data_IF_162562416767
#
_entry.id   IF_162562416767
#
_cell.length_a   1.000
_cell.length_b   1.000
_cell.length_c   1.000
_cell.angle_alpha   90.00
_cell.angle_beta   90.00
_cell.angle_gamma   90.00
#
_symmetry.space_group_name_H-M   'P 1'
#
loop_
_entity.id
_entity.type
_entity.pdbx_description
1 polymer ?
#
# COMPACT_ATOMS: atom_id res chain seq x y z
N UNK A 1 -4.22 11.22 -22.04
CA UNK A 1 -5.11 9.72 -22.46
C UNK A 1 -6.59 10.46 -22.00
N UNK A 2 -6.94 11.20 -20.94
CA UNK A 2 -8.58 11.28 -21.08
C UNK A 2 -9.01 12.18 -22.41
N UNK A 3 -8.70 13.22 -22.57
CA UNK A 3 -9.06 14.02 -23.45
C UNK A 3 -9.32 13.12 -24.93
N UNK A 4 -8.30 12.70 -25.18
CA UNK A 4 -7.88 11.51 -26.99
C UNK A 4 -9.12 10.65 -26.38
N UNK A 5 -9.39 9.96 -25.27
CA UNK A 5 -10.26 9.17 -25.25
C UNK A 5 -11.83 9.36 -25.25
N UNK A 6 -11.99 10.82 -24.70
CA UNK A 6 -13.20 11.73 -24.99
C UNK A 6 -13.69 11.80 -26.39
N UNK A 7 -12.33 12.54 -27.10
CA UNK A 7 -12.68 12.54 -28.08
C UNK A 7 -12.61 11.57 -29.20
N UNK A 8 -12.30 10.17 -28.66
CA UNK A 8 -12.79 8.88 -29.75
C UNK A 8 -13.89 8.09 -29.20
N UNK A 9 -14.79 8.59 -28.33
CA UNK A 9 -15.59 8.02 -27.55
C UNK A 9 -15.74 7.06 -26.93
N UNK A 10 -14.21 6.99 -26.83
CA UNK A 10 -13.47 5.32 -25.84
C UNK A 10 -13.84 5.75 -24.34
N UNK A 11 -15.03 4.95 -23.63
CA UNK A 11 -15.23 5.07 -22.45
C UNK A 11 -14.52 4.34 -21.75
N UNK A 12 -14.12 3.30 -22.15
CA UNK A 12 -13.11 2.02 -21.64
C UNK A 12 -11.64 2.93 -21.08
N UNK A 13 -11.42 3.65 -22.48
CA UNK A 13 -9.92 4.49 -21.95
C UNK A 13 -10.00 5.47 -21.30
N UNK A 14 -11.58 6.42 -21.05
CA UNK A 14 -11.92 7.43 -20.08
C UNK A 14 -11.65 7.00 -18.64
N UNK A 15 -12.66 5.92 -18.59
CA UNK A 15 -12.70 4.74 -17.52
C UNK A 15 -10.88 4.52 -16.91
N UNK A 16 -10.41 3.89 -17.14
CA UNK A 16 -8.65 3.92 -16.86
C UNK A 16 -8.31 4.76 -16.59
N UNK A 17 -8.27 6.09 -17.40
CA UNK A 17 -7.00 7.19 -17.17
C UNK A 17 -7.53 7.66 -15.64
N UNK A 18 -9.16 8.23 -15.57
CA UNK A 18 -9.55 8.11 -14.23
C UNK A 18 -9.01 7.41 -12.88
N UNK A 19 -8.98 6.13 -13.55
CA UNK A 19 -8.00 4.97 -12.57
C UNK A 19 -6.65 5.76 -12.27
N UNK A 20 -6.00 6.02 -13.66
CA UNK A 20 -5.05 6.16 -12.89
C UNK A 20 -4.37 7.21 -12.39
N UNK A 21 -5.64 8.64 -12.38
CA UNK A 21 -5.22 9.97 -11.78
C UNK A 21 -5.28 9.51 -10.49
N UNK A 22 -6.42 8.91 -10.16
CA UNK A 22 -7.14 8.42 -8.85
C UNK A 22 -6.04 8.13 -7.67
N UNK A 23 -5.15 6.92 -8.42
CA UNK A 23 -3.94 6.58 -7.90
C UNK A 23 -2.99 7.45 -7.55
N UNK A 24 -2.44 8.51 -8.39
CA UNK A 24 -1.41 9.23 -8.24
C UNK A 24 -2.57 10.15 -7.09
N UNK A 25 -3.53 10.99 -7.36
CA UNK A 25 -3.64 12.22 -6.60
C UNK A 25 -4.02 11.26 -5.02
N UNK A 26 -4.22 10.50 -4.74
CA UNK A 26 -4.30 9.27 -3.24
C UNK A 26 -3.12 9.07 -3.09
N UNK A 27 -1.73 8.82 -3.90
CA UNK A 27 -0.87 8.25 -3.28
C UNK A 27 0.04 10.10 -2.73
N UNK A 28 -0.36 10.62 -3.90
CA UNK A 28 0.27 12.27 -3.44
C UNK A 28 -0.15 12.65 -1.81
N UNK A 29 -1.57 12.70 -1.84
CA UNK A 29 -2.17 13.08 -0.62
C UNK A 29 -1.72 12.34 0.82
N UNK A 30 -1.59 10.78 0.59
CA UNK A 30 -1.47 10.31 1.43
C UNK A 30 0.30 10.07 2.27
N UNK A 31 1.13 10.56 1.22
CA UNK A 31 2.74 10.77 1.61
C UNK A 31 2.57 12.37 1.78
N UNK A 32 2.04 13.51 1.33
CA UNK A 32 2.55 14.70 1.78
C UNK A 32 1.18 15.70 2.40
N UNK A 33 0.50 15.35 2.15
CA UNK A 33 -1.10 16.14 2.67
C UNK A 33 -1.93 16.99 1.69
N UNK A 34 -1.92 18.37 1.92
CA UNK A 34 -2.48 18.95 0.94
C UNK A 34 -1.39 18.96 -0.18
N UNK A 35 -2.10 19.24 -1.66
CA UNK A 35 -1.53 18.91 -2.81
C UNK A 35 -2.24 19.86 -3.84
N UNK A 36 -1.64 19.82 -4.84
CA UNK A 36 -2.29 20.61 -6.26
C UNK A 36 -2.92 19.42 -6.66
N UNK A 37 -4.69 19.76 -7.05
CA UNK A 37 -5.58 19.09 -7.19
C UNK A 37 -6.96 20.11 -8.20
N UNK A 38 -7.35 20.01 -7.78
CA UNK A 38 -8.36 21.30 -8.45
C UNK A 38 -7.78 22.11 -9.74
N UNK A 39 -6.98 22.75 -8.87
CA UNK A 39 -6.20 23.49 -9.93
C UNK A 39 -5.21 22.82 -10.93
N UNK A 40 -4.59 21.39 -10.64
CA UNK A 40 -3.47 20.96 -11.25
C UNK A 40 -4.03 20.63 -12.66
N UNK A 41 -2.53 20.37 -13.48
CA UNK A 41 -3.05 20.08 -14.85
C UNK A 41 -3.56 20.91 -15.69
N UNK A 42 -3.53 22.38 -15.51
CA UNK A 42 -3.89 23.37 -16.20
C UNK A 42 -2.59 24.20 -16.27
N UNK A 43 -2.27 24.15 -18.31
CA UNK A 43 -0.95 24.47 -18.35
C UNK A 43 -0.88 26.26 -18.30
N UNK A 44 -2.01 26.77 -18.39
CA UNK A 44 -2.06 28.14 -17.80
C UNK A 44 -1.47 28.66 -16.64
N UNK A 45 -2.20 28.07 -15.73
CA UNK A 45 -1.66 27.70 -14.30
C UNK A 45 -0.34 27.75 -13.54
N UNK A 46 0.72 28.47 -13.48
CA UNK A 46 1.75 27.97 -13.25
C UNK A 46 2.27 27.93 -11.42
N UNK A 47 1.01 28.20 -10.90
CA UNK A 47 1.14 28.27 -9.69
C UNK A 47 -0.41 27.77 -9.07
N UNK A 48 -0.41 26.59 -9.06
CA UNK A 48 -1.64 26.08 -8.52
C UNK A 48 -1.77 25.94 -7.03
N UNK A 49 -3.20 26.02 -6.45
CA UNK A 49 -3.25 25.75 -5.25
C UNK A 49 -3.20 24.18 -4.53
N UNK A 50 -2.59 24.67 -3.58
CA UNK A 50 -2.93 23.23 -2.73
C UNK A 50 -4.07 22.73 -2.08
N UNK A 51 -4.78 22.45 -2.78
CA UNK A 51 -6.22 21.59 -2.30
C UNK A 51 -5.91 20.96 -0.04
N UNK A 52 -7.00 21.17 0.31
CA UNK A 52 -6.45 20.41 1.71
C UNK A 52 -7.39 18.74 1.04
N UNK A 53 -6.81 18.17 2.01
CA UNK A 53 -6.44 16.67 1.39
C UNK A 53 -7.98 16.13 1.82
N UNK A 54 -9.15 16.28 2.78
CA UNK A 54 -10.30 16.22 2.74
C UNK A 54 -10.90 16.85 1.26
N UNK A 55 -10.97 17.21 0.67
CA UNK A 55 -11.22 17.64 -0.97
C UNK A 55 -10.34 16.87 -2.12
N UNK A 56 -8.88 16.41 -1.90
CA UNK A 56 -8.41 15.65 -3.08
C UNK A 56 -8.94 14.27 -2.60
N UNK A 57 -9.51 13.82 -1.86
CA UNK A 57 -10.00 12.31 -0.72
C UNK A 57 -10.87 11.91 -2.03
N UNK A 58 -12.26 12.90 -1.67
CA UNK A 58 -13.80 13.33 -2.18
C UNK A 58 -13.18 13.43 -3.93
N UNK A 59 -12.45 14.22 -4.00
CA UNK A 59 -11.95 14.57 -5.59
C UNK A 59 -11.63 12.81 -6.36
N UNK A 60 -10.64 12.27 -5.46
CA UNK A 60 -10.22 10.74 -5.63
C UNK A 60 -11.75 9.72 -5.89
N UNK A 61 -12.11 9.68 -4.83
CA UNK A 61 -13.96 9.22 -4.78
C UNK A 61 -14.55 9.09 -5.70
N UNK A 62 -14.92 10.68 -5.87
CA UNK A 62 -16.01 10.94 -7.45
C UNK A 62 -15.06 10.43 -8.50
N UNK A 63 -13.88 10.35 -8.66
CA UNK A 63 -12.57 9.46 -10.05
C UNK A 63 -13.46 8.04 -9.99
N UNK A 64 -13.08 7.80 -9.30
CA UNK A 64 -13.18 6.21 -9.03
C UNK A 64 -14.85 5.71 -9.32
N UNK A 65 -15.79 6.76 -9.24
CA UNK A 65 -16.92 6.51 -9.77
C UNK A 65 -17.25 6.70 -10.56
N UNK A 66 -16.57 7.94 -11.69
CA UNK A 66 -17.22 8.08 -12.43
C UNK A 66 -16.60 6.82 -13.76
N UNK A 67 -14.89 6.96 -12.94
CA UNK A 67 -14.70 5.37 -13.95
C UNK A 67 -15.05 3.96 -14.19
N UNK A 68 -16.05 3.78 -12.60
CA UNK A 68 -17.02 2.81 -12.35
C UNK A 68 -18.08 2.73 -13.34
N UNK A 69 -18.84 3.91 -13.87
CA UNK A 69 -19.77 4.04 -14.54
C UNK A 69 -19.53 4.06 -15.73
N UNK A 70 -18.51 4.54 -16.63
CA UNK A 70 -17.79 4.51 -17.78
C UNK A 70 -17.21 3.44 -18.31
N UNK A 71 -16.57 2.17 -16.93
CA UNK A 71 -16.28 0.98 -17.58
C UNK A 71 -17.33 -0.02 -17.24
N UNK A 72 -18.66 0.06 -16.49
CA UNK A 72 -19.61 -0.68 -16.81
C UNK A 72 -20.61 -0.57 -17.73
N UNK A 73 -20.25 0.76 -18.66
CA UNK A 73 -21.23 1.11 -19.95
C UNK A 73 -20.16 1.14 -20.65
N UNK A 74 -18.53 0.29 -20.45
CA UNK A 74 -17.37 0.27 -21.58
C UNK A 74 -17.95 0.05 -22.83
N UNK A 75 -17.35 1.26 -24.04
CA UNK A 75 -17.17 0.98 -25.37
C UNK A 75 -15.94 1.51 -25.79
N UNK A 76 -15.18 1.15 -26.77
CA UNK A 76 -13.89 0.87 -27.52
C UNK A 76 -12.86 -0.15 -27.11
N UNK A 77 -11.83 0.00 -27.86
CA UNK A 77 -11.28 -0.80 -27.55
C UNK A 77 -9.88 -0.53 -27.18
N UNK A 78 -9.27 -1.11 -25.78
CA UNK A 78 -8.25 -1.11 -25.39
C UNK A 78 -7.24 -2.02 -25.58
N UNK A 79 -6.13 -1.53 -26.51
CA UNK A 79 -4.84 -2.03 -26.80
C UNK A 79 -3.98 -3.20 -26.26
N UNK A 80 -3.89 -4.64 -26.03
CA UNK A 80 -3.60 -5.44 -24.70
C UNK A 80 -2.07 -4.88 -24.58
N UNK A 81 -1.00 -4.73 -25.94
CA UNK A 81 -0.33 -4.70 -25.40
C UNK A 81 0.32 -3.10 -24.59
N UNK A 82 -0.83 -2.04 -24.76
CA UNK A 82 -0.98 -0.88 -24.14
C UNK A 82 -1.00 -0.85 -22.66
N UNK A 83 -1.47 -1.95 -22.20
CA UNK A 83 -1.74 -2.14 -20.71
C UNK A 83 -1.16 -3.21 -19.98
N UNK A 84 -0.37 -2.79 -19.24
CA UNK A 84 0.68 -3.41 -18.59
C UNK A 84 0.21 -3.95 -17.57
N UNK A 85 -1.69 -4.05 -17.17
CA UNK A 85 -1.76 -4.50 -15.62
C UNK A 85 -2.99 -5.54 -16.14
N UNK A 86 -3.93 -5.28 -16.99
CA UNK A 86 -4.91 -6.01 -17.78
C UNK A 86 -4.69 -6.69 -18.79
N UNK A 87 -3.75 -6.02 -19.64
CA UNK A 87 -3.75 -6.76 -20.95
C UNK A 87 -4.97 -6.48 -21.88
N UNK A 88 -6.03 -5.39 -21.24
CA UNK A 88 -6.91 -4.87 -22.24
C UNK A 88 -8.59 -5.32 -22.16
N UNK A 89 -8.23 -5.83 -20.39
CA UNK A 89 -9.27 -6.55 -19.59
C UNK A 89 -10.33 -5.23 -19.01
N UNK A 90 -11.14 -4.64 -19.53
CA UNK A 90 -11.54 -3.92 -19.05
C UNK A 90 -12.85 -4.42 -17.53
N UNK A 91 -13.26 -5.74 -17.32
CA UNK A 91 -13.59 -6.30 -16.40
C UNK A 91 -12.85 -6.59 -15.24
N UNK A 92 -11.37 -6.80 -15.38
CA UNK A 92 -10.38 -6.55 -14.50
C UNK A 92 -10.10 -4.48 -13.61
N UNK A 93 -10.44 -4.35 -14.98
CA UNK A 93 -10.27 -2.67 -14.69
C UNK A 93 -11.51 -2.36 -13.98
N UNK A 94 -12.72 -2.60 -14.13
CA UNK A 94 -13.93 -2.78 -12.87
C UNK A 94 -13.75 -2.97 -12.00
N UNK A 95 -13.36 -3.92 -11.73
CA UNK A 95 -12.62 -4.41 -10.53
C UNK A 95 -12.11 -3.53 -9.33
N UNK A 96 -10.73 -3.56 -10.20
CA UNK A 96 -9.79 -2.34 -9.44
C UNK A 96 -10.30 -0.74 -9.40
N UNK A 97 -11.03 -0.51 -9.85
CA UNK A 97 -11.86 0.65 -10.08
C UNK A 97 -12.68 0.93 -8.64
N UNK A 98 -13.22 -0.45 -8.37
CA UNK A 98 -14.16 -0.06 -7.25
C UNK A 98 -13.33 -0.94 -6.05
N UNK A 99 -12.22 -1.92 -5.94
CA UNK A 99 -11.49 -1.78 -5.31
C UNK A 99 -10.73 -1.00 -4.54
N UNK A 100 -9.84 0.33 -5.53
CA UNK A 100 -9.51 1.33 -5.14
C UNK A 100 -10.56 2.31 -4.15
N UNK A 101 -11.64 2.45 -4.68
CA UNK A 101 -12.50 3.04 -4.10
C UNK A 101 -13.07 2.51 -2.61
N UNK A 102 -12.82 1.33 -2.63
CA UNK A 102 -13.22 0.52 -1.01
C UNK A 102 -11.74 0.99 -0.44
N UNK A 103 -10.84 0.98 -1.14
CA UNK A 103 -9.15 1.42 -0.13
C UNK A 103 -9.36 2.88 0.22
N UNK A 104 -10.02 3.77 -0.40
CA UNK A 104 -10.00 5.21 -0.54
C UNK A 104 -11.09 5.59 0.62
N UNK A 105 -12.04 4.81 0.69
CA UNK A 105 -13.00 4.81 2.08
C UNK A 105 -13.05 4.29 3.20
N UNK A 106 -11.79 2.96 3.06
CA UNK A 106 -11.58 2.89 4.57
C UNK A 106 -10.32 3.68 4.79
N UNK A 107 -9.58 4.31 3.94
CA UNK A 107 -8.52 5.49 4.72
C UNK A 107 -9.16 6.56 5.11
N UNK A 108 -10.15 6.87 4.55
CA UNK A 108 -10.78 8.13 5.24
C UNK A 108 -12.10 7.98 6.08
N UNK A 109 -12.05 6.55 6.69
CA UNK A 109 -13.32 5.98 7.79
C UNK A 109 -13.37 7.02 9.04
N UNK A 110 -12.33 7.42 9.31
CA UNK A 110 -12.52 8.13 10.72
C UNK A 110 -12.87 9.37 10.57
N UNK A 111 -12.72 10.08 9.22
CA UNK A 111 -13.63 11.85 9.62
C UNK A 111 -14.37 11.75 9.13
N UNK A 112 -14.83 10.76 8.53
CA UNK A 112 -16.72 10.90 7.89
C UNK A 112 -17.42 9.21 7.90
N UNK A 113 -18.79 9.13 7.85
CA UNK A 113 -19.08 8.37 7.19
C UNK A 113 -19.31 7.09 5.84
N UNK A 114 -19.06 6.60 6.23
CA UNK A 114 -18.26 6.00 5.01
C UNK A 114 -18.75 4.27 4.69
N UNK A 115 -20.08 3.76 5.24
CA UNK A 115 -20.38 2.23 5.84
C UNK A 115 -21.65 2.05 4.84
N UNK A 116 -22.43 3.06 4.25
CA UNK A 116 -23.41 3.18 3.36
C UNK A 116 -22.32 3.10 1.75
N UNK A 117 -21.62 4.04 1.66
CA UNK A 117 -20.60 3.89 0.30
C UNK A 117 -20.56 1.97 0.35
N UNK A 118 -19.11 2.05 1.43
CA UNK A 118 -18.88 0.36 1.13
C UNK A 118 -19.63 -0.42 1.03
N UNK A 119 -20.48 -0.13 1.80
CA UNK A 119 -21.80 -1.52 1.42
C UNK A 119 -22.44 -1.78 -0.17
N UNK A 120 -22.59 -0.81 -0.67
CA UNK A 120 -23.33 -0.42 -1.69
C UNK A 120 -21.96 -1.34 -2.98
N UNK A 121 -20.74 -0.63 -2.92
CA UNK A 121 -19.52 -1.35 -3.53
C UNK A 121 -19.83 -2.75 -2.98
N UNK A 122 -20.00 -3.63 -1.78
CA UNK A 122 -19.88 -4.70 -1.68
C UNK A 122 -21.39 -5.45 -2.24
N UNK A 123 -22.08 -4.93 -2.67
CA UNK A 123 -23.56 -5.42 -2.63
C UNK A 123 -23.49 -5.49 -4.78
N UNK A 124 -22.48 -4.52 -5.09
CA UNK A 124 -22.31 -4.68 -6.54
C UNK A 124 -21.73 -5.81 -6.69
N UNK A 125 -20.97 -6.46 -6.26
CA UNK A 125 -19.74 -7.96 -6.52
C UNK A 125 -18.90 -7.70 -7.48
N UNK A 126 -18.44 -6.20 -7.80
CA UNK A 126 -17.73 -6.13 -8.74
C UNK A 126 -16.15 -5.70 -8.47
N UNK A 127 -15.97 -6.59 -7.40
CA UNK A 127 -14.79 -6.76 -6.54
C UNK A 127 -14.09 -7.79 -7.02
N UNK A 128 -12.13 -7.55 -6.58
CA UNK A 128 -11.34 -8.67 -6.82
C UNK A 128 -11.64 -9.85 -6.40
N UNK A 129 -12.23 -11.15 -6.83
CA UNK A 129 -12.04 -12.39 -6.38
C UNK A 129 -11.39 -13.35 -5.91
N UNK A 130 -9.85 -12.66 -6.37
CA UNK A 130 -8.79 -13.66 -6.15
C UNK A 130 -7.60 -12.90 -6.92
N UNK A 131 -6.50 -13.83 -6.35
CA UNK A 131 -5.35 -13.26 -7.05
C UNK A 131 -5.06 -13.38 -8.16
N UNK A 132 -5.56 -13.17 -9.12
CA UNK A 132 -5.97 -13.32 -10.10
C UNK A 132 -6.53 -11.85 -10.55
N UNK A 133 -6.87 -11.56 -10.04
CA UNK A 133 -7.07 -10.08 -10.32
C UNK A 133 -6.42 -8.70 -9.48
N UNK A 134 -5.53 -8.80 -9.08
CA UNK A 134 -4.42 -8.16 -8.51
C UNK A 134 -4.10 -7.04 -9.61
N UNK A 135 -3.95 -5.75 -9.41
CA UNK A 135 -3.38 -5.08 -10.44
C UNK A 135 -1.73 -5.13 -9.78
N UNK A 136 -1.07 -5.43 -10.70
CA UNK A 136 0.69 -5.39 -10.82
C UNK A 136 0.98 -5.13 -12.15
N UNK A 137 2.47 -4.58 -12.10
CA UNK A 137 2.97 -4.21 -12.74
C UNK A 137 4.07 -4.87 -12.90
N UNK A 138 3.79 -5.76 -14.20
CA UNK A 138 4.92 -6.32 -14.70
C UNK A 138 6.37 -6.37 -15.01
N UNK A 139 7.12 -6.53 -14.58
CA UNK A 139 8.74 -6.14 -14.65
C UNK A 139 9.86 -7.27 -15.73
N UNK A 140 10.72 -6.75 -16.26
CA UNK A 140 11.44 -7.71 -17.27
C UNK A 140 12.57 -8.65 -16.75
N UNK A 141 13.52 -9.40 -17.30
CA UNK A 141 14.12 -9.68 -16.57
C UNK A 141 15.82 -9.26 -16.51
N UNK A 142 15.96 -7.80 -16.86
CA UNK A 142 16.97 -7.28 -16.93
C UNK A 142 16.47 -5.55 -17.12
N UNK A 143 17.94 -5.14 -16.30
CA UNK A 143 17.94 -3.56 -16.14
C UNK A 143 17.90 -2.90 -17.56
N UNK A 144 16.83 -1.85 -17.88
CA UNK A 144 16.50 -0.74 -16.34
C UNK A 144 15.19 -1.20 -16.06
N UNK A 145 14.59 -2.35 -16.91
CA UNK A 145 13.14 -2.52 -16.79
C UNK A 145 12.94 -3.70 -15.98
N UNK A 146 13.73 -4.25 -14.94
CA UNK A 146 13.87 -5.12 -13.63
C UNK A 146 13.33 -4.52 -12.67
N UNK A 147 12.63 -5.35 -11.94
CA UNK A 147 11.99 -4.91 -10.45
C UNK A 147 13.50 -4.49 -9.58
N UNK A 148 13.03 -2.76 -9.39
CA UNK A 148 13.90 -2.05 -8.78
C UNK A 148 14.69 -2.55 -7.48
N UNK A 149 13.67 -3.60 -6.52
CA UNK A 149 14.62 -4.09 -5.42
C UNK A 149 15.50 -4.86 -5.70
N UNK A 150 15.20 -5.77 -6.52
CA UNK A 150 16.55 -6.51 -7.63
C UNK A 150 17.74 -5.87 -8.03
N UNK A 151 17.27 -5.02 -9.16
CA UNK A 151 18.72 -4.13 -9.26
C UNK A 151 19.12 -3.65 -8.38
N UNK A 152 18.73 -2.64 -7.45
CA UNK A 152 19.31 -2.42 -6.37
C UNK A 152 20.14 -3.15 -5.99
N UNK A 153 19.52 -4.62 -5.20
CA UNK A 153 20.43 -5.43 -4.38
C UNK A 153 21.25 -6.21 -5.29
N UNK A 154 20.95 -6.75 -5.90
CA UNK A 154 21.54 -7.61 -6.50
C UNK A 154 22.21 -7.45 -7.79
N UNK A 155 21.63 -6.72 -8.69
CA UNK A 155 22.56 -5.75 -9.70
C UNK A 155 23.28 -4.95 -9.57
N UNK A 156 23.19 -4.45 -8.45
CA UNK A 156 23.77 -2.99 -7.93
C UNK A 156 24.88 -3.64 -6.59
N UNK A 157 24.79 -4.88 -6.53
CA UNK A 157 25.78 -5.35 -5.75
C UNK A 157 25.54 -4.74 -3.91
N UNK A 158 24.56 -4.45 -3.84
CA UNK A 158 23.98 -3.72 -2.09
C UNK A 158 24.02 -5.00 -0.87
N UNK A 159 24.38 -5.57 -0.70
CA UNK A 159 24.09 -6.29 0.45
C UNK A 159 23.80 -5.79 1.74
N UNK A 160 24.45 -4.62 1.96
CA UNK A 160 24.14 -3.60 2.87
C UNK A 160 21.92 -3.94 3.45
N UNK A 161 21.04 -4.78 2.75
CA UNK A 161 20.46 -4.13 2.65
C UNK A 161 19.66 -5.53 3.44
N UNK A 162 19.18 -5.44 4.56
CA UNK A 162 19.11 -6.65 5.15
C UNK A 162 17.39 -6.44 6.24
N UNK A 163 16.93 -7.42 6.22
CA UNK A 163 15.63 -7.33 7.29
C UNK A 163 15.71 -7.01 8.66
N UNK A 164 14.19 -6.46 9.00
CA UNK A 164 14.18 -5.87 10.20
C UNK A 164 14.18 -6.74 11.66
N UNK A 165 14.27 -6.44 12.68
CA UNK A 165 13.89 -8.08 13.96
C UNK A 165 12.65 -7.33 14.06
N UNK A 166 11.98 -6.47 13.90
CA UNK A 166 10.51 -6.35 14.03
C UNK A 166 10.27 -6.92 13.35
N UNK A 167 10.08 -7.43 12.15
CA UNK A 167 9.16 -8.73 10.89
C UNK A 167 10.12 -9.52 11.46
N UNK A 168 11.12 -9.96 11.30
CA UNK A 168 11.70 -11.42 12.04
C UNK A 168 11.18 -11.97 13.53
N UNK A 169 11.05 -11.21 14.61
CA UNK A 169 10.26 -11.09 15.63
C UNK A 169 8.93 -11.51 15.61
N UNK A 170 8.34 -10.53 15.18
CA UNK A 170 7.14 -11.03 14.96
C UNK A 170 6.59 -11.90 13.86
N UNK A 171 7.18 -12.51 13.10
CA UNK A 171 6.91 -13.74 12.52
C UNK A 171 7.04 -15.26 12.92
N UNK A 172 8.35 -14.76 13.71
CA UNK A 172 8.66 -15.68 14.49
C UNK A 172 8.03 -16.33 15.63
N UNK A 173 7.09 -15.50 16.21
CA UNK A 173 6.12 -15.53 17.34
C UNK A 173 4.86 -15.95 16.93
N UNK A 174 4.81 -15.82 15.56
CA UNK A 174 3.23 -16.14 15.23
C UNK A 174 3.70 -17.75 14.68
N UNK A 175 4.82 -18.19 14.57
CA UNK A 175 5.34 -19.38 13.81
C UNK A 175 4.55 -19.26 12.20
N UNK A 176 5.08 -18.13 11.54
CA UNK A 176 4.37 -17.91 10.50
C UNK A 176 5.73 -18.16 9.58
N UNK A 177 5.23 -19.28 8.78
CA UNK A 177 6.04 -19.79 7.59
C UNK A 177 6.69 -18.98 6.31
N UNK A 178 5.66 -17.80 6.03
CA UNK A 178 6.49 -16.14 5.17
C UNK A 178 7.76 -16.11 5.43
N UNK A 179 8.26 -16.23 7.16
CA UNK A 179 9.33 -15.49 7.35
C UNK A 179 10.66 -16.10 6.80
N UNK A 180 10.06 -18.01 6.12
CA UNK A 180 11.50 -18.39 5.31
C UNK A 180 11.25 -17.56 3.86
N UNK A 181 10.36 -17.15 3.67
CA UNK A 181 10.16 -16.65 2.07
C UNK A 181 10.92 -14.89 2.10
N UNK A 182 10.26 -14.25 3.14
CA UNK A 182 10.55 -13.06 3.39
C UNK A 182 11.74 -12.62 3.48
N UNK A 183 13.24 -13.76 4.10
CA UNK A 183 14.19 -13.74 4.46
C UNK A 183 14.90 -14.40 4.08
N UNK A 184 16.00 -14.47 3.98
CA UNK A 184 17.47 -15.15 3.82
C UNK A 184 17.58 -15.77 4.95
N UNK A 185 18.30 -16.84 5.13
CA UNK A 185 19.09 -17.54 6.50
C UNK A 185 20.24 -16.36 6.34
N UNK A 186 20.69 -15.95 7.56
CA UNK A 186 21.98 -15.81 7.75
C UNK A 186 23.18 -16.47 6.90
N UNK A 187 24.09 -15.52 6.14
CA UNK A 187 25.27 -16.65 5.64
C UNK A 187 26.51 -17.21 6.60
N UNK A 188 25.96 -16.53 8.11
CA UNK A 188 27.26 -16.82 9.01
C UNK A 188 26.68 -18.19 9.52
N UNK A 189 25.41 -18.91 9.59
CA UNK A 189 25.33 -19.94 10.09
C UNK A 189 24.14 -20.65 9.57
N UNK A 190 23.28 -19.80 8.72
CA UNK A 190 22.06 -20.22 8.27
C UNK A 190 20.67 -20.30 9.06
N UNK A 191 20.88 -18.84 10.32
CA UNK A 191 19.77 -18.88 11.60
C UNK A 191 19.13 -17.73 10.33
N UNK A 192 17.70 -17.46 10.73
CA UNK A 192 17.29 -16.23 10.31
C UNK A 192 17.55 -15.24 11.71
N UNK A 193 17.79 -13.68 11.13
CA UNK A 193 17.92 -12.96 12.11
C UNK A 193 18.26 -11.47 11.54
N UNK A 194 16.99 -10.76 12.29
CA UNK A 194 17.04 -9.41 11.36
C UNK A 194 17.95 -8.38 12.52
N UNK A 195 17.91 -7.36 12.10
CA UNK A 195 18.56 -6.25 12.83
C UNK A 195 17.67 -5.05 12.88
N UNK A 196 17.83 -4.40 14.33
CA UNK A 196 17.21 -3.35 14.90
C UNK A 196 16.96 -2.14 14.05
N UNK A 197 16.03 -1.22 13.65
CA UNK A 197 15.64 -0.51 13.03
C UNK A 197 16.84 0.90 13.97
N UNK A 198 17.32 1.57 13.57
CA UNK A 198 17.60 2.86 13.81
C UNK A 198 19.38 2.95 14.69
N UNK A 199 19.74 1.87 14.01
CA UNK A 199 21.56 2.36 14.65
C UNK A 199 22.15 3.23 13.31
N UNK A 200 23.05 4.42 13.59
CA UNK A 200 23.92 4.63 12.29
C UNK A 200 24.16 6.00 12.73
N UNK A 201 23.31 7.01 13.82
CA UNK A 201 23.89 8.18 13.79
C UNK A 201 25.06 8.39 15.25
N UNK A 202 24.81 7.63 15.80
CA UNK A 202 25.84 7.27 17.08
C UNK A 202 27.30 6.38 17.20
N UNK A 203 26.28 4.99 15.99
CA UNK A 203 26.91 3.86 16.44
C UNK A 203 26.95 3.78 15.02
N UNK A 204 28.49 3.78 15.09
CA UNK A 204 29.42 3.40 13.48
C UNK A 204 28.74 1.93 12.44
N UNK A 205 28.02 2.32 10.52
CA UNK A 205 27.52 1.32 10.38
C UNK A 205 29.39 0.42 10.50
N UNK A 206 28.89 -0.90 9.40
CA UNK A 206 27.73 -1.17 9.78
C UNK A 206 27.08 -1.91 11.25
N UNK A 207 27.14 -1.40 12.62
CA UNK A 207 27.63 -1.77 13.75
C UNK A 207 28.53 -3.23 14.20
N UNK A 208 29.74 -3.69 13.82
CA UNK A 208 29.76 -5.29 13.63
C UNK A 208 30.06 -5.08 15.61
N UNK A 209 30.52 -3.71 16.28
CA UNK A 209 30.28 -3.84 17.67
C UNK A 209 29.27 -4.45 18.37
N UNK A 210 27.82 -4.20 17.82
CA UNK A 210 26.94 -4.87 18.51
C UNK A 210 27.05 -6.44 17.69
N UNK A 211 27.76 -6.87 17.15
CA UNK A 211 27.55 -8.45 16.42
C UNK A 211 26.67 -8.25 15.10
N UNK A 212 26.26 -6.81 14.60
CA UNK A 212 25.51 -6.90 12.88
C UNK A 212 26.25 -6.56 12.40
N UNK A 213 26.96 -8.18 11.27
CA UNK A 213 27.52 -8.19 10.40
C UNK A 213 26.66 -8.34 9.06
N UNK A 214 27.27 -7.67 7.73
CA UNK A 214 26.98 -8.44 6.41
C UNK A 214 26.42 -10.35 6.46
N UNK A 215 27.52 -10.64 7.32
CA UNK A 215 27.28 -12.25 6.97
C UNK A 215 26.53 -13.03 8.02
N UNK A 216 25.96 -11.96 9.43
CA UNK A 216 25.61 -12.24 10.53
C UNK A 216 23.41 -11.74 9.90
N UNK A 217 23.41 -11.15 9.46
CA UNK A 217 22.17 -10.46 9.19
C UNK A 217 21.52 -11.48 7.71
N UNK A 218 20.32 -11.52 8.44
CA UNK A 218 19.39 -11.99 7.01
C UNK A 218 19.18 -10.82 5.91
N UNK A 219 18.81 -11.11 4.99
CA UNK A 219 19.45 -10.75 3.49
C UNK A 219 17.70 -10.70 3.16
N UNK A 220 16.95 -10.22 2.10
CA UNK A 220 15.53 -10.61 1.51
C UNK A 220 16.02 -11.50 1.35
N UNK A 221 14.22 -12.57 1.24
CA UNK A 221 14.76 -13.91 0.80
C UNK A 221 14.49 -14.11 -0.72
N UNK A 222 14.75 -15.05 -1.64
CA UNK A 222 14.94 -15.27 -3.37
C UNK A 222 13.91 -14.81 -3.78
N UNK A 223 12.99 -14.96 -3.34
CA UNK A 223 11.45 -14.58 -3.92
C UNK A 223 11.01 -13.04 -4.13
N UNK A 224 11.60 -12.02 -2.78
CA UNK A 224 11.30 -10.73 -3.01
C UNK A 224 12.53 -10.12 -3.87
N UNK A 225 13.47 -11.07 -4.58
CA UNK A 225 14.94 -11.04 -5.05
C UNK A 225 15.12 -11.43 -6.60
N UNK A 226 13.69 -11.76 -7.10
CA UNK A 226 13.21 -11.65 -8.07
C UNK A 226 13.52 -10.86 -9.38
N UNK A 227 13.91 -10.70 -10.11
CA UNK A 227 13.46 -9.28 -11.14
C UNK A 227 12.57 -9.08 -11.60
N UNK A 228 12.12 -10.62 -12.02
CA UNK A 228 10.29 -10.47 -12.49
C UNK A 228 9.56 -10.55 -11.58
N UNK A 229 9.53 -10.05 -10.39
CA UNK A 229 8.60 -10.25 -9.25
C UNK A 229 7.74 -8.57 -9.23
N UNK A 230 6.56 -8.66 -9.32
CA UNK A 230 5.66 -8.12 -9.87
C UNK A 230 5.32 -6.96 -9.39
N UNK A 231 5.50 -5.38 -9.40
CA UNK A 231 5.02 -4.49 -8.58
C UNK A 231 3.36 -4.25 -8.10
N UNK A 232 3.34 -4.52 -6.69
CA UNK A 232 1.88 -4.90 -6.52
C UNK A 232 1.40 -3.25 -6.16
N UNK A 233 0.17 -2.83 -7.06
CA UNK A 233 -0.26 -1.48 -6.28
C UNK A 233 -1.61 -1.72 -5.92
N UNK A 234 -2.74 -2.88 -6.30
CA UNK A 234 -3.78 -3.64 -5.29
C UNK A 234 -4.07 -4.93 -5.28
N UNK A 235 -3.37 -5.43 -4.08
CA UNK A 235 -3.80 -6.67 -4.03
C UNK A 235 -4.87 -7.53 -3.33
N UNK A 236 -5.84 -8.56 -3.77
CA UNK A 236 -6.79 -9.26 -3.53
C UNK A 236 -6.66 -9.82 -1.96
N UNK A 237 -5.85 -9.98 -1.25
CA UNK A 237 -5.20 -9.66 0.30
C UNK A 237 -5.71 -8.39 0.76
N UNK A 238 -5.14 -7.67 0.48
CA UNK A 238 -5.42 -6.33 1.09
C UNK A 238 -6.86 -5.93 1.43
N UNK A 239 -7.57 -6.23 -0.27
CA UNK A 239 -8.91 -6.11 -0.18
C UNK A 239 -9.80 -6.62 0.97
N UNK A 240 -9.25 -8.21 1.13
CA UNK A 240 -9.67 -8.61 1.80
C UNK A 240 -9.31 -8.25 3.80
N UNK A 241 -8.05 -7.71 3.85
CA UNK A 241 -7.94 -6.90 4.76
C UNK A 241 -9.01 -6.19 5.30
N UNK A 242 -9.09 -4.91 4.42
CA UNK A 242 -10.17 -3.59 4.35
C UNK A 242 -11.59 -4.45 4.51
N UNK A 243 -12.08 -5.74 4.23
CA UNK A 243 -13.39 -5.76 4.05
C UNK A 243 -13.57 -6.73 5.37
N UNK A 244 -12.58 -7.50 6.04
CA UNK A 244 -12.43 -8.06 7.40
C UNK A 244 -12.54 -6.77 8.54
N UNK A 245 -11.64 -5.62 8.04
CA UNK A 245 -12.00 -4.27 9.11
C UNK A 245 -13.42 -3.73 8.80
N UNK A 246 -13.81 -3.62 7.83
CA UNK A 246 -15.02 -3.37 7.72
C UNK A 246 -16.38 -3.86 8.22
N UNK A 247 -16.06 -5.30 8.06
CA UNK A 247 -16.93 -6.00 8.92
C UNK A 247 -17.01 -5.37 10.28
N UNK A 248 -15.62 -5.58 10.98
CA UNK A 248 -15.36 -5.31 11.94
C UNK A 248 -15.68 -4.80 13.13
N UNK A 249 -15.66 -3.17 11.80
CA UNK A 249 -16.36 -1.98 12.44
C UNK A 249 -17.77 -1.47 12.22
N UNK A 250 -18.73 -2.74 11.86
CA UNK A 250 -20.48 -2.60 11.41
C UNK A 250 -20.26 -1.93 10.03
N UNK A 251 -19.64 -1.42 9.09
CA UNK A 251 -19.32 -0.74 8.46
C UNK A 251 -20.17 -1.50 6.77
N UNK A 252 -19.74 -2.69 7.15
CA UNK A 252 -20.72 -3.79 6.14
C UNK A 252 -21.58 -5.18 6.74
N UNK A 253 -22.41 -5.26 6.39
CA UNK A 253 -22.90 -6.57 6.96
C UNK A 253 -22.56 -7.98 7.39
N UNK A 254 -22.87 -8.97 8.01
CA UNK A 254 -22.09 -10.20 8.62
C UNK A 254 -21.97 -10.18 9.40
N UNK A 255 -21.19 -9.26 9.97
CA UNK A 255 -20.99 -9.59 11.86
C UNK A 255 -19.44 -10.69 11.70
N UNK A 256 -19.21 -10.97 12.89
CA UNK A 256 -18.11 -11.70 13.08
C UNK A 256 -17.69 -12.88 12.42
N UNK A 257 -18.76 -13.42 11.80
CA UNK A 257 -18.58 -14.15 10.76
C UNK A 257 -18.03 -13.43 9.42
N UNK A 258 -18.61 -12.72 8.83
CA UNK A 258 -17.60 -12.06 7.37
C UNK A 258 -16.17 -11.47 7.95
N UNK A 259 -16.37 -10.86 9.22
CA UNK A 259 -14.56 -10.76 9.62
C UNK A 259 -13.84 -11.81 9.64
N UNK A 260 -14.33 -13.06 9.82
CA UNK A 260 -13.58 -14.22 9.55
C UNK A 260 -13.21 -15.05 8.49
N UNK A 261 -14.26 -14.83 7.75
CA UNK A 261 -14.70 -14.92 6.11
C UNK A 261 -13.01 -14.27 5.96
N UNK A 262 -13.32 -12.87 5.77
CA UNK A 262 -12.31 -12.08 4.65
C UNK A 262 -10.98 -12.12 5.71
N UNK A 263 -10.89 -12.20 7.00
CA UNK A 263 -9.41 -12.19 7.34
C UNK A 263 -8.66 -13.11 6.97
N UNK A 264 -9.57 -14.92 7.04
CA UNK A 264 -8.97 -15.83 6.59
C UNK A 264 -8.49 -16.02 5.02
N UNK A 265 -9.39 -15.40 3.97
CA UNK A 265 -9.30 -15.17 2.68
C UNK A 265 -7.96 -14.23 2.39
N UNK A 266 -7.86 -13.19 3.32
CA UNK A 266 -6.56 -12.29 3.66
C UNK A 266 -5.32 -12.91 3.47
N UNK A 267 -5.68 -13.99 4.65
CA UNK A 267 -4.49 -14.58 4.65
C UNK A 267 -4.01 -15.48 3.87
N UNK A 268 -4.59 -16.67 3.40
CA UNK A 268 -4.61 -17.28 2.09
C UNK A 268 -3.96 -16.59 1.31
N UNK A 269 -4.96 -15.76 0.28
CA UNK A 269 -4.22 -14.95 -0.78
C UNK A 269 -2.67 -14.55 -0.41
N UNK A 270 -2.41 -14.13 0.88
CA UNK A 270 -1.12 -13.11 0.90
C UNK A 270 -0.14 -14.91 0.85
N UNK A 271 -0.72 -16.20 1.56
CA UNK A 271 0.18 -17.36 1.63
C UNK A 271 0.66 -17.68 0.34
N UNK A 272 -0.82 -18.15 -0.73
CA UNK A 272 -1.16 -18.39 -1.95
C UNK A 272 0.25 -17.51 -2.89
N UNK A 273 0.27 -16.03 -2.62
CA UNK A 273 0.53 -15.15 -3.73
C UNK A 273 2.68 -15.29 -3.52
N UNK A 274 2.53 -16.17 -2.32
CA UNK A 274 3.99 -16.75 -1.49
C UNK A 274 4.76 -18.21 -1.91
N UNK A 275 3.69 -18.44 -2.55
CA UNK A 275 3.62 -19.89 -2.93
C UNK A 275 3.52 -21.00 -1.68
N UNK A 276 2.90 -20.98 -0.62
CA UNK A 276 2.98 -21.60 0.40
C UNK A 276 1.27 -21.62 0.47
N UNK A 277 1.02 -22.77 1.79
CA UNK A 277 -0.50 -22.80 1.87
C UNK A 277 -1.09 -22.52 3.55
N UNK A 278 -1.84 -21.90 3.30
CA UNK A 278 -2.47 -21.45 5.10
C UNK A 278 -3.28 -22.19 5.44
N UNK A 279 -3.04 -23.31 5.30
CA UNK A 279 -4.21 -24.69 6.59
C UNK A 279 -3.61 -24.72 7.82
N UNK A 280 -3.02 -25.08 7.64
CA UNK A 280 -1.82 -24.92 8.68
C UNK A 280 -1.82 -23.95 9.89
N UNK A 281 -1.64 -22.94 9.29
CA UNK A 281 -1.14 -21.65 9.85
C UNK A 281 -2.72 -21.13 10.58
N UNK A 282 -4.11 -21.30 10.06
CA UNK A 282 -5.52 -20.71 9.91
C UNK A 282 -5.70 -21.71 10.67
N UNK A 283 -5.37 -23.13 11.24
CA UNK A 283 -5.01 -23.73 12.11
C UNK A 283 -4.98 -23.93 13.23
N UNK A 284 -4.20 -22.86 13.56
CA UNK A 284 -3.39 -22.12 15.12
C UNK A 284 -4.40 -22.26 16.19
N UNK A 285 -3.98 -22.92 17.85
CA UNK A 285 -4.50 -22.05 18.53
C UNK A 285 -5.12 -20.41 18.67
N UNK A 286 -6.11 -20.29 18.82
CA UNK A 286 -6.37 -18.68 18.91
C UNK A 286 -6.44 -17.78 17.81
N UNK A 287 -5.97 -17.95 16.94
CA UNK A 287 -6.30 -17.80 15.87
C UNK A 287 -7.29 -17.25 14.95
N UNK A 288 -8.41 -17.27 15.33
CA UNK A 288 -9.73 -16.86 14.77
C UNK A 288 -10.23 -15.91 15.44
N UNK A 289 -10.57 -14.72 15.01
CA UNK A 289 -11.57 -13.56 15.72
C UNK A 289 -12.51 -13.53 16.33
N UNK A 290 -12.63 -13.31 17.72
CA UNK A 290 -13.74 -13.97 18.55
C UNK A 290 -14.20 -12.86 19.48
N UNK A 291 -14.14 -11.89 19.20
CA UNK A 291 -14.68 -10.43 19.16
C UNK A 291 -14.59 -9.47 18.15
N UNK A 292 -14.59 -7.72 18.06
CA UNK A 292 -14.44 -7.04 17.95
C UNK A 292 -13.40 -6.47 18.04
N UNK A 293 -12.96 -6.00 19.41
CA UNK A 293 -11.59 -5.43 20.29
C UNK A 293 -10.29 -6.81 19.87
N UNK A 294 -10.93 -7.79 19.58
CA UNK A 294 -9.73 -9.09 19.08
C UNK A 294 -9.52 -8.57 17.27
N UNK A 295 -10.21 -8.24 16.50
CA UNK A 295 -10.45 -8.36 15.39
C UNK A 295 -9.08 -7.10 15.01
N UNK A 296 -9.47 -6.11 15.74
CA UNK A 296 -8.49 -4.77 15.06
C UNK A 296 -7.65 -5.16 15.21
N UNK A 297 -7.06 -5.20 16.16
CA UNK A 297 -5.20 -5.75 16.06
C UNK A 297 -4.88 -6.97 15.19
N UNK A 298 -5.52 -8.28 15.52
CA UNK A 298 -5.36 -9.01 14.09
C UNK A 298 -5.33 -8.91 13.05
N UNK A 299 -6.59 -8.25 12.06
CA UNK A 299 -6.42 -7.60 11.23
C UNK A 299 -5.32 -6.94 10.50
N UNK A 300 -4.90 -5.90 11.30
CA UNK A 300 -4.11 -4.89 10.84
C UNK A 300 -2.77 -5.29 10.94
N UNK A 301 -2.32 -6.34 11.54
CA UNK A 301 -1.23 -7.07 11.67
C UNK A 301 -0.54 -7.93 10.59
N UNK A 302 -1.92 -8.67 10.17
CA UNK A 302 -1.70 -9.53 9.28
C UNK A 302 -1.53 -8.87 7.45
N UNK A 303 -2.50 -7.90 7.82
CA UNK A 303 -2.10 -7.01 6.60
C UNK A 303 -1.19 -6.29 6.79
N UNK A 304 -0.52 -5.84 7.74
CA UNK A 304 1.07 -5.32 8.08
C UNK A 304 1.93 -6.22 7.06
N UNK A 305 2.05 -7.55 7.71
CA UNK A 305 2.90 -8.43 7.10
C UNK A 305 2.34 -9.13 5.81
N UNK A 306 1.10 -9.02 4.85
CA UNK A 306 0.54 -9.54 3.60
C UNK A 306 1.27 -8.26 2.80
N UNK A 307 1.53 -7.06 3.30
CA UNK A 307 1.95 -5.92 2.52
C UNK A 307 3.64 -5.86 1.96
N UNK A 308 4.03 -6.59 2.86
CA UNK A 308 5.79 -7.01 2.77
C UNK A 308 6.25 -6.82 1.15
N UNK A 309 6.90 -6.40 0.77
CA UNK A 309 7.51 -5.75 -0.77
C UNK A 309 6.36 -4.51 -1.10
N UNK A 310 5.39 -4.14 -0.13
CA UNK A 310 4.35 -3.26 -0.83
C UNK A 310 4.45 -1.76 0.22
N UNK A 311 6.12 -1.44 0.27
CA UNK A 311 6.70 -0.60 1.25
C UNK A 311 5.45 0.71 1.05
N UNK A 312 5.30 1.53 0.52
CA UNK A 312 4.83 3.05 0.62
C UNK A 312 3.39 2.25 1.34
N UNK A 313 2.53 1.79 0.57
CA UNK A 313 1.41 0.97 1.41
C UNK A 313 1.24 0.54 3.04
N UNK A 314 2.30 -0.29 3.09
CA UNK A 314 2.73 -0.60 4.15
C UNK A 314 2.99 0.19 5.22
N UNK A 315 3.69 1.17 4.68
CA UNK A 315 4.06 2.77 5.52
C UNK A 315 2.77 3.37 5.95
N UNK A 316 1.67 3.60 5.15
CA UNK A 316 0.48 4.26 4.79
C UNK A 316 -0.39 3.22 5.68
N UNK A 317 -0.74 2.31 5.67
CA UNK A 317 -1.75 1.37 6.28
C UNK A 317 -1.62 1.42 7.85
N UNK A 318 0.22 1.41 8.40
CA UNK A 318 0.63 0.97 9.43
C UNK A 318 0.41 2.65 10.13
N UNK A 319 0.58 3.95 9.34
CA UNK A 319 0.42 5.09 10.00
C UNK A 319 -1.30 5.32 9.95
N UNK A 320 -2.33 5.12 9.51
CA UNK A 320 -3.70 4.73 9.83
C UNK A 320 -4.25 3.95 11.04
N UNK A 321 -3.82 2.84 11.12
CA UNK A 321 -3.83 1.99 12.04
C UNK A 321 -3.17 2.38 13.35
N UNK A 322 -1.67 2.34 13.20
CA UNK A 322 -0.26 2.34 14.28
C UNK A 322 -0.52 1.15 14.68
N UNK A 323 -0.68 -0.26 13.80
CA UNK A 323 -0.61 -1.52 14.09
C UNK A 323 0.42 -2.24 13.36
N UNK A 324 1.25 -3.23 13.22
CA UNK A 324 1.80 -3.06 14.46
C UNK A 324 2.15 -2.26 15.64
N UNK A 325 2.02 -2.44 16.55
CA UNK A 325 2.69 -1.15 17.86
C UNK A 325 4.18 -1.53 17.37
N UNK A 326 4.97 -0.49 16.82
CA UNK A 326 6.18 0.31 16.46
C UNK A 326 7.18 0.68 17.57
N UNK A 327 7.98 0.98 17.51
CA UNK A 327 8.61 2.26 18.29
C UNK A 327 9.45 2.58 16.96
N UNK A 328 9.91 3.99 17.84
CA UNK A 328 11.04 4.58 16.71
C UNK A 328 12.49 4.11 16.67
N UNK A 329 13.14 4.66 15.90
CA UNK A 329 14.43 3.73 15.62
C UNK A 329 15.39 3.91 16.83
N UNK A 330 16.21 3.11 17.33
CA UNK A 330 17.05 3.11 18.68
C UNK A 330 17.86 4.61 18.62
N UNK A 331 18.33 5.22 17.70
CA UNK A 331 18.86 6.35 17.26
C UNK A 331 18.49 7.70 16.57
N UNK A 332 17.02 7.58 16.89
CA UNK A 332 16.13 8.43 16.44
C UNK A 332 16.41 10.09 16.76
N UNK A 333 16.13 10.64 16.13
CA UNK A 333 16.36 12.38 15.97
C UNK A 333 15.00 13.10 16.52
N UNK A 334 14.08 11.88 16.06
CA UNK A 334 12.34 12.18 16.47
C UNK A 334 11.97 11.39 17.12
N UNK A 335 10.87 11.71 18.20
CA UNK A 335 10.55 11.01 18.82
C UNK A 335 9.31 9.99 18.34
N UNK A 336 8.74 9.84 17.40
CA UNK A 336 8.19 8.99 16.75
C UNK A 336 8.60 8.67 15.38
N UNK A 337 7.86 7.71 14.69
CA UNK A 337 8.15 7.42 13.18
C UNK A 337 7.15 8.11 12.72
N UNK A 338 7.91 8.57 11.33
CA UNK A 338 7.39 9.86 10.29
C UNK A 338 5.99 9.69 10.29
N UNK A 339 5.03 10.43 10.46
CA UNK A 339 3.66 10.78 10.08
C UNK A 339 3.58 10.97 8.54
N UNK A 340 4.36 11.61 7.59
CA UNK A 340 4.20 12.51 5.79
C UNK A 340 5.99 12.64 5.98
N UNK A 341 6.15 12.96 4.22
CA UNK A 341 7.26 13.47 4.06
C UNK A 341 7.33 14.93 4.00
N UNK A 342 8.23 15.34 3.81
CA UNK A 342 8.55 16.82 3.04
C UNK A 342 7.97 17.21 1.85
N UNK A 343 7.56 18.39 1.76
CA UNK A 343 6.99 18.88 0.69
C UNK A 343 8.30 18.84 -0.34
N UNK A 344 8.62 18.43 -1.60
CA UNK A 344 9.83 18.67 -2.58
C UNK A 344 10.07 20.51 -2.24
N UNK A 345 11.58 20.08 -2.54
CA UNK A 345 12.43 21.36 -1.56
C UNK A 345 12.25 22.41 -2.70
N UNK A 346 11.86 22.40 -4.39
CA UNK A 346 11.23 22.79 -5.35
C UNK A 346 10.24 23.74 -4.82
N UNK A 347 9.61 23.63 -4.26
CA UNK A 347 7.75 24.03 -4.07
C UNK A 347 7.75 25.79 -2.92
N UNK A 348 9.01 25.72 -2.26
CA UNK A 348 9.13 27.00 -1.45
C UNK A 348 9.86 28.21 -2.83
N UNK A 349 10.19 27.31 -3.85
CA UNK A 349 10.61 28.92 -4.63
C UNK A 349 9.88 28.78 -6.20
N UNK A 350 9.17 27.86 -6.54
CA UNK A 350 8.42 27.92 -7.46
C UNK A 350 6.84 28.23 -7.22
N UNK A 351 6.59 27.94 -5.81
CA UNK A 351 4.85 27.90 -5.80
C UNK A 351 4.81 28.43 -4.00
N UNK A 352 5.91 29.33 -3.68
CA UNK A 352 6.12 29.80 -2.42
C UNK A 352 5.04 30.24 -1.84
N UNK A 353 3.77 31.02 -2.32
CA UNK A 353 2.74 31.55 -1.03
C UNK A 353 2.11 30.25 -0.72
N UNK A 354 1.40 28.97 -2.10
CA UNK A 354 0.08 28.46 -1.58
C UNK A 354 1.01 27.03 -0.84
N UNK A 355 2.19 26.95 -1.45
CA UNK A 355 3.33 25.78 -0.47
C UNK A 355 2.86 26.42 1.25
N UNK A 356 3.28 28.19 1.55
CA UNK A 356 3.31 28.46 2.95
C UNK A 356 1.84 27.91 3.57
N UNK A 357 0.67 28.10 2.59
CA UNK A 357 -0.52 28.39 3.00
C UNK A 357 -0.77 26.91 3.58
N UNK A 358 -0.32 25.55 2.40
CA UNK A 358 -0.66 24.32 2.73
C UNK A 358 0.08 23.33 3.84
N UNK A 359 1.38 24.07 3.94
CA UNK A 359 2.29 24.03 5.39
C UNK A 359 1.83 24.58 6.64
N UNK A 360 1.55 25.42 6.34
CA UNK A 360 0.46 25.94 7.49
C UNK A 360 -0.55 25.51 8.14
N UNK A 361 -1.77 24.95 7.30
CA UNK A 361 -2.74 24.13 7.47
C UNK A 361 -2.56 22.95 8.41
N UNK A 362 -1.10 22.45 7.79
CA UNK A 362 -1.20 21.17 8.28
C UNK A 362 0.00 21.29 10.03
N UNK A 363 0.47 22.32 10.21
CA UNK A 363 0.72 22.44 11.31
C UNK A 363 2.69 23.15 11.08
N UNK A 364 3.03 23.12 9.28
CA UNK A 364 4.31 22.97 9.28
C UNK A 364 4.51 21.87 8.14
N UNK A 365 5.57 22.37 7.80
CA UNK A 365 6.75 20.83 6.98
C UNK A 365 7.01 20.17 8.13
N UNK A 366 6.76 19.52 8.75
CA UNK A 366 7.43 18.82 9.28
C UNK A 366 6.87 17.03 9.04
N UNK A 367 8.29 16.31 9.33
CA UNK A 367 8.00 15.06 9.73
C UNK A 367 6.44 14.28 10.56
N UNK A 368 6.95 14.92 11.58
CA UNK A 368 5.56 14.95 12.54
C UNK A 368 3.86 15.51 12.23
N UNK A 369 3.88 16.05 11.61
CA UNK A 369 2.50 16.72 10.92
C UNK A 369 1.81 15.93 10.76
N UNK A 370 0.72 15.43 11.36
CA UNK A 370 -0.79 14.55 11.11
C UNK A 370 -1.38 14.41 10.06
N UNK A 371 -1.44 13.98 9.10
CA UNK A 371 -2.14 14.24 7.80
C UNK A 371 -4.22 13.70 8.65
N UNK A 372 -5.22 14.32 7.63
CA UNK A 372 -6.14 14.23 8.04
C UNK A 372 -7.03 12.65 8.44
N UNK A 373 -6.30 11.80 7.47
CA UNK A 373 -6.92 10.87 7.72
C UNK A 373 -6.10 9.46 8.82
N UNK A 374 -5.31 10.40 9.52
CA UNK A 374 -4.07 9.11 10.48
C UNK A 374 -5.38 9.50 12.00
#
# INVERSE_FOLDING_TARGET
MYDLAVLNENTNLQGIALVMQAIGYQTLAELYGPVPFTEALNLGNIQPAFDDESVVFEGVIQMLTDAAALLSSGSGDVVATSDLFYGGDTSKWLKLTNTLKFRALMRISSTRSVGAELQAIVNSGNLFGGNEDNAQLSYLAVSPDANPIWETIVDGSRPEYKVSSVLVDLLTSLNDPRLAVYASPAESDGVIRGKPPGFGLQTPLPNEALGYTYANISGLGSFYLNPELPGVVMSYSQLNFLMAEAANKGYISGGLAAVNTYYNQGISASFEFNGLNATNYLGQPGFAITSQSDGTAKIATQEWIALFGQGFETLIEWRRTKLPVLTPAAEADINQIPSRLYYPTNEPSLNNANYQAASSSIGGDLLTSSLFWQ
#
